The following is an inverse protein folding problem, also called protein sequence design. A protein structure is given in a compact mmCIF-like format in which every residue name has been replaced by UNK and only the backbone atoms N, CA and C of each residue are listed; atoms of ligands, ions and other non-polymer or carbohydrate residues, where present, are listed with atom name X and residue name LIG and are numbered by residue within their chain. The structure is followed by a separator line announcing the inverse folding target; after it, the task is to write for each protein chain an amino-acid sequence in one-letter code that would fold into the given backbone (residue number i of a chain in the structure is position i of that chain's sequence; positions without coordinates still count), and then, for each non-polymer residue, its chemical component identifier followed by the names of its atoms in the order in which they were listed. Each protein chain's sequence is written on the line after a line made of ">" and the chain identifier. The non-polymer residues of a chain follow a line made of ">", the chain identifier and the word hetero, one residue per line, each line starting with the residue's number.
data_IF_610424435138
#
_entry.id   IF_610424435138
#
_cell.length_a   1.000
_cell.length_b   1.000
_cell.length_c   1.000
_cell.angle_alpha   90.00
_cell.angle_beta   90.00
_cell.angle_gamma   90.00
#
_symmetry.space_group_name_H-M   'P 1'
#
loop_
_entity.id
_entity.type
_entity.pdbx_description
1 polymer ?
#
# COMPACT_ATOMS: atom_id res chain seq x y z
N UNK A 1 13.73 16.73 16.05
CA UNK A 1 14.85 15.19 16.43
C UNK A 1 13.59 14.30 16.79
N UNK A 2 13.06 13.56 15.72
CA UNK A 2 11.66 12.67 16.03
C UNK A 2 12.43 10.98 16.09
N UNK A 3 12.34 10.57 17.41
CA UNK A 3 12.96 9.41 17.75
C UNK A 3 11.97 8.38 17.10
N UNK A 4 12.88 7.47 16.20
CA UNK A 4 12.17 6.22 15.82
C UNK A 4 12.23 4.97 16.84
N UNK A 5 11.12 4.66 17.52
CA UNK A 5 10.78 3.94 18.53
C UNK A 5 10.79 2.20 17.42
N UNK A 6 11.71 1.20 17.61
CA UNK A 6 11.53 0.11 17.16
C UNK A 6 10.95 -1.01 18.50
N UNK A 7 10.10 -1.65 18.36
CA UNK A 7 9.82 -2.89 19.20
C UNK A 7 9.97 -4.18 18.53
N UNK A 8 11.52 -5.25 19.01
CA UNK A 8 11.49 -6.34 18.80
C UNK A 8 10.99 -7.71 19.34
N UNK A 9 10.46 -8.51 18.88
CA UNK A 9 10.14 -9.49 19.77
C UNK A 9 11.17 -10.80 19.54
N UNK A 10 11.59 -11.68 20.01
CA UNK A 10 12.98 -12.64 19.93
C UNK A 10 11.89 -14.25 19.36
N UNK A 11 12.67 -14.80 18.82
CA UNK A 11 12.09 -15.80 17.91
C UNK A 11 13.72 -17.26 17.66
N UNK A 12 14.19 -17.89 17.11
CA UNK A 12 15.32 -18.26 17.51
C UNK A 12 15.40 -18.70 15.68
N UNK A 13 14.85 -17.91 14.99
CA UNK A 13 15.19 -18.18 13.37
C UNK A 13 14.43 -16.64 12.70
N UNK A 14 14.50 -15.70 13.47
CA UNK A 14 13.62 -15.00 13.22
C UNK A 14 13.90 -13.79 11.90
N UNK A 15 13.53 -14.23 10.75
CA UNK A 15 12.91 -12.92 10.09
C UNK A 15 12.38 -11.93 10.58
N UNK A 16 13.07 -10.99 10.77
CA UNK A 16 12.30 -9.75 11.93
C UNK A 16 12.20 -9.12 10.43
N UNK A 17 10.68 -8.27 10.32
CA UNK A 17 9.85 -7.87 9.44
C UNK A 17 10.26 -6.10 9.86
N UNK A 18 11.30 -5.65 9.15
CA UNK A 18 11.06 -4.47 9.91
C UNK A 18 10.39 -3.37 8.99
N UNK A 19 9.37 -2.74 9.60
CA UNK A 19 8.81 -1.30 8.83
C UNK A 19 9.53 0.11 8.99
N UNK A 20 10.00 0.65 7.43
CA UNK A 20 9.63 2.47 7.89
C UNK A 20 8.86 2.62 7.14
N UNK A 21 8.18 4.02 8.25
CA UNK A 21 7.42 4.52 8.00
C UNK A 21 7.51 6.27 8.12
N UNK A 22 6.70 6.97 7.13
CA UNK A 22 7.62 8.07 6.74
C UNK A 22 5.97 8.80 6.73
N UNK A 23 5.55 10.45 7.57
CA UNK A 23 4.12 10.63 6.67
C UNK A 23 4.62 11.69 5.67
N UNK A 24 3.86 11.62 4.86
CA UNK A 24 4.03 12.86 3.66
C UNK A 24 2.34 12.80 2.92
N UNK A 25 2.69 13.91 2.36
CA UNK A 25 1.08 14.55 2.07
C UNK A 25 1.00 14.53 0.38
N UNK A 26 0.01 13.80 -0.10
CA UNK A 26 -0.05 13.09 -1.32
C UNK A 26 -0.23 14.06 -2.32
N UNK A 27 -0.01 14.65 -3.72
CA UNK A 27 -0.50 15.63 -4.72
C UNK A 27 0.23 15.24 -5.99
N UNK A 28 -1.06 15.14 -7.24
CA UNK A 28 -0.55 14.61 -8.39
C UNK A 28 1.06 14.47 -8.50
N UNK A 29 1.64 13.78 -9.44
CA UNK A 29 3.11 13.42 -9.35
C UNK A 29 4.24 13.55 -8.23
N UNK A 30 3.99 13.64 -7.00
CA UNK A 30 4.76 13.43 -6.33
C UNK A 30 5.38 12.36 -5.70
N UNK A 31 4.57 11.43 -6.04
CA UNK A 31 5.34 9.82 -5.45
C UNK A 31 5.22 8.99 -6.99
N UNK A 32 5.84 9.36 -7.98
CA UNK A 32 5.79 9.13 -9.60
C UNK A 32 7.27 8.56 -9.32
N UNK A 33 8.08 8.66 -9.05
CA UNK A 33 9.27 7.90 -8.78
C UNK A 33 9.42 6.97 -7.87
N UNK A 34 8.38 6.47 -6.92
CA UNK A 34 8.31 5.50 -6.26
C UNK A 34 7.38 4.70 -6.72
N UNK A 35 6.39 5.53 -7.46
CA UNK A 35 5.65 4.16 -7.95
C UNK A 35 6.49 3.56 -9.25
N UNK A 36 6.97 4.04 -9.88
CA UNK A 36 7.96 4.01 -11.06
C UNK A 36 8.61 2.71 -10.65
N UNK A 37 9.95 3.04 -9.00
CA UNK A 37 10.91 2.05 -8.35
C UNK A 37 10.06 0.76 -8.28
N UNK A 38 8.47 0.81 -7.39
CA UNK A 38 7.57 -0.15 -7.25
C UNK A 38 7.71 -1.12 -8.44
N UNK A 39 7.10 -0.49 -9.78
CA UNK A 39 6.34 -1.56 -11.09
C UNK A 39 8.05 -2.27 -11.30
N UNK A 40 9.11 -1.30 -11.01
CA UNK A 40 10.52 -1.85 -11.53
C UNK A 40 11.04 -2.88 -10.40
N UNK A 41 10.80 -3.52 -9.44
CA UNK A 41 10.82 -4.03 -8.11
C UNK A 41 12.34 -3.51 -7.42
N UNK A 42 12.15 -2.39 -7.70
CA UNK A 42 13.42 -1.00 -6.60
C UNK A 42 13.31 -1.15 -5.23
N UNK A 43 11.68 -1.49 -4.92
CA UNK A 43 11.46 -1.38 -3.40
C UNK A 43 11.42 -2.83 -2.88
N UNK A 44 11.32 -2.44 -1.59
CA UNK A 44 10.59 -4.02 -1.14
C UNK A 44 9.12 -3.30 -0.93
N UNK A 45 8.16 -4.92 -0.28
CA UNK A 45 6.51 -4.17 -0.30
C UNK A 45 6.36 -2.46 0.23
N UNK A 46 5.47 -1.92 -0.32
CA UNK A 46 5.37 -0.27 -0.53
C UNK A 46 4.03 -0.44 -0.27
N UNK A 47 3.23 0.34 1.02
CA UNK A 47 2.27 0.80 0.87
C UNK A 47 1.93 1.95 1.71
N UNK A 48 1.02 2.71 1.37
CA UNK A 48 0.51 4.06 1.75
C UNK A 48 -1.19 4.11 2.63
N UNK A 49 -1.39 4.28 3.60
CA UNK A 49 -1.95 4.25 4.79
C UNK A 49 -2.44 5.86 4.68
N UNK A 50 -3.89 6.10 4.78
CA UNK A 50 -4.44 7.84 5.09
C UNK A 50 -5.11 7.21 6.12
N UNK A 51 -4.37 8.18 7.41
CA UNK A 51 -4.28 8.37 8.89
C UNK A 51 -5.57 8.55 9.60
N UNK A 52 -6.63 8.93 8.49
CA UNK A 52 -7.71 9.19 9.00
C UNK A 52 -9.33 8.19 9.21
N UNK A 53 -8.75 7.44 8.03
CA UNK A 53 -9.77 6.59 8.17
C UNK A 53 -9.10 4.83 7.94
N UNK A 54 -8.02 4.97 8.16
CA UNK A 54 -7.19 3.22 7.69
C UNK A 54 -6.89 2.64 6.64
N UNK A 55 -7.25 3.29 5.51
CA UNK A 55 -7.99 2.91 4.14
C UNK A 55 -6.15 2.41 4.01
N UNK A 56 -5.90 1.54 2.70
CA UNK A 56 -4.53 1.40 2.44
C UNK A 56 -4.53 1.16 0.95
N UNK A 57 -3.53 1.83 0.42
CA UNK A 57 -3.06 1.97 -1.01
C UNK A 57 -1.89 1.12 -1.30
N UNK A 58 -1.95 0.25 -1.78
CA UNK A 58 -1.19 -0.93 -2.02
C UNK A 58 -0.73 -1.44 -3.47
N UNK A 59 0.07 -0.51 -4.52
CA UNK A 59 0.45 -0.16 -5.80
C UNK A 59 1.38 -1.44 -6.02
N UNK A 60 1.88 -2.21 -7.38
CA UNK A 60 2.62 -2.88 -7.61
C UNK A 60 2.96 -2.68 -9.42
N UNK A 61 3.26 -4.00 -9.95
CA UNK A 61 3.93 -3.83 -11.61
C UNK A 61 2.33 -3.71 -12.29
N UNK A 62 1.80 -2.60 -12.54
CA UNK A 62 0.63 -3.40 -13.67
C UNK A 62 -0.51 -2.81 -12.71
N UNK A 63 -0.93 -2.63 -11.76
CA UNK A 63 -1.76 -2.05 -10.82
C UNK A 63 -1.71 -1.66 -9.34
N UNK A 64 -2.71 -1.58 -8.50
CA UNK A 64 -2.66 -1.76 -7.12
C UNK A 64 -4.07 -2.20 -6.34
N UNK A 65 -3.66 -2.62 -4.94
CA UNK A 65 -4.60 -2.92 -4.36
C UNK A 65 -5.45 -1.98 -3.34
N UNK A 66 -6.56 -1.59 -3.13
CA UNK A 66 -7.10 -0.67 -2.40
C UNK A 66 -7.81 -1.50 -0.51
N UNK A 67 -7.21 -1.52 0.27
CA UNK A 67 -7.91 -2.39 1.40
C UNK A 67 -8.29 -1.60 2.27
N UNK A 68 -9.89 -1.81 2.44
CA UNK A 68 -10.70 -0.63 3.58
C UNK A 68 -11.42 -1.33 4.22
N UNK A 69 -12.32 -0.55 4.93
CA UNK A 69 -12.65 -1.35 6.35
C UNK A 69 -13.77 -2.12 6.52
N UNK A 70 -14.58 -1.89 5.53
CA UNK A 70 -16.20 -3.19 5.09
C UNK A 70 -15.95 -3.44 3.92
N UNK A 71 -17.00 -4.88 3.77
CA UNK A 71 -17.01 -5.64 2.42
C UNK A 71 -18.08 -4.24 1.86
N UNK A 72 -19.06 -3.49 2.95
CA UNK A 72 -19.87 -2.58 2.20
C UNK A 72 -19.14 -1.51 1.12
N UNK A 73 -18.06 -0.61 1.68
CA UNK A 73 -17.14 -0.09 1.37
C UNK A 73 -16.25 -0.81 -0.46
N UNK A 74 -16.18 -2.01 -0.47
CA UNK A 74 -15.48 -2.86 -1.52
C UNK A 74 -16.57 -2.58 -2.75
N UNK A 75 -17.44 -2.71 -2.44
CA UNK A 75 -18.89 -2.61 -2.90
C UNK A 75 -19.07 -1.64 -3.83
N UNK A 76 -19.15 -0.57 -2.48
CA UNK A 76 -19.14 0.87 -3.80
C UNK A 76 -17.95 1.38 -4.30
N UNK A 77 -16.86 0.84 -4.08
CA UNK A 77 -15.69 1.46 -4.81
C UNK A 77 -15.59 0.06 -6.20
N UNK A 78 -16.06 -0.58 -5.91
CA UNK A 78 -16.70 -1.60 -7.70
C UNK A 78 -17.47 -1.15 -8.04
N UNK A 79 -18.63 -0.52 -7.88
CA UNK A 79 -19.14 0.30 -8.84
C UNK A 79 -18.95 1.75 -9.34
N UNK A 80 -18.00 2.06 -8.23
CA UNK A 80 -17.76 3.65 -8.82
C UNK A 80 -16.40 3.38 -10.11
N UNK A 81 -15.84 2.58 -9.51
CA UNK A 81 -14.39 2.45 -10.21
C UNK A 81 -14.28 1.03 -11.20
N UNK A 82 -15.72 0.78 -11.87
CA UNK A 82 -15.97 -0.71 -12.33
C UNK A 82 -14.62 -1.07 -13.46
N UNK A 83 -14.87 0.31 -14.27
CA UNK A 83 -13.81 0.64 -15.35
C UNK A 83 -12.54 0.59 -15.51
N UNK A 84 -12.27 0.10 -14.13
CA UNK A 84 -10.45 0.12 -13.37
C UNK A 84 -10.37 -1.18 -13.34
N UNK A 85 -11.38 -2.22 -13.04
CA UNK A 85 -10.81 -3.65 -12.79
C UNK A 85 -10.74 -4.36 -13.65
N UNK A 86 -9.77 -5.12 -13.30
CA UNK A 86 -9.36 -6.28 -14.54
C UNK A 86 -10.25 -7.05 -14.59
N UNK A 87 -10.37 -7.53 -15.98
CA UNK A 87 -11.01 -8.54 -16.88
C UNK A 87 -11.02 -9.73 -16.46
N UNK A 88 -9.45 -10.19 -15.64
CA UNK A 88 -8.62 -11.42 -15.57
C UNK A 88 -9.46 -11.84 -14.51
N UNK A 89 -10.35 -12.83 -14.41
CA UNK A 89 -10.96 -13.57 -13.37
C UNK A 89 -10.26 -13.90 -12.15
N UNK A 90 -8.99 -13.27 -11.86
CA UNK A 90 -7.85 -13.90 -11.17
C UNK A 90 -7.38 -12.28 -10.52
N UNK A 91 -7.99 -10.84 -11.00
CA UNK A 91 -7.99 -9.82 -10.78
C UNK A 91 -6.53 -9.36 -10.82
N UNK A 92 -5.47 -10.17 -12.09
CA UNK A 92 -4.33 -9.10 -12.51
C UNK A 92 -4.85 -7.94 -13.93
#
# INVERSE_FOLDING_TARGET
>A
MGGTTATTFADDDETQWCANVLETHWRQGTLDCILLAIANDKTGPTMWMDRKTGRIFAPYDGGFDLLVSSPEEVEQLRVRFGDWLSDHPEGL
#
